data_IF_529790654014
#
_entry.id   IF_529790654014
#
_cell.length_a   1.000
_cell.length_b   1.000
_cell.length_c   1.000
_cell.angle_alpha   90.00
_cell.angle_beta   90.00
_cell.angle_gamma   90.00
#
_symmetry.space_group_name_H-M   'P 1'
#
loop_
_entity.id
_entity.type
_entity.pdbx_description
1 polymer ?
#
# COMPACT_ATOMS: atom_id res chain seq x y z
N UNK A 1 35.99 -13.29 -26.59
CA UNK A 1 35.49 -12.18 -25.82
C UNK A 1 33.92 -11.83 -25.84
N UNK A 2 32.70 -12.57 -25.63
CA UNK A 2 31.63 -11.43 -25.37
C UNK A 2 31.27 -10.58 -24.90
N UNK A 3 30.66 -9.34 -25.46
CA UNK A 3 30.19 -8.23 -24.73
C UNK A 3 29.37 -8.04 -23.86
N UNK A 4 29.16 -7.56 -22.80
CA UNK A 4 28.32 -7.30 -21.62
C UNK A 4 26.90 -6.82 -22.16
N UNK A 5 25.85 -7.76 -22.02
CA UNK A 5 24.58 -6.95 -22.26
C UNK A 5 24.26 -5.89 -21.49
N UNK A 6 24.29 -4.50 -22.13
CA UNK A 6 23.84 -3.38 -22.32
C UNK A 6 22.37 -3.65 -21.47
N UNK A 7 21.94 -3.13 -19.95
CA UNK A 7 20.94 -1.97 -19.61
C UNK A 7 20.03 -1.97 -20.75
N UNK A 8 18.75 -2.89 -20.41
CA UNK A 8 16.97 -2.84 -21.05
C UNK A 8 16.77 -1.57 -20.43
N UNK A 9 16.65 -0.30 -21.13
CA UNK A 9 16.24 0.86 -21.43
C UNK A 9 14.56 0.80 -20.90
N UNK A 10 14.80 1.08 -19.64
CA UNK A 10 13.25 1.94 -19.00
C UNK A 10 12.93 3.10 -19.56
N UNK A 11 11.94 2.56 -20.79
CA UNK A 11 11.58 3.76 -21.71
C UNK A 11 10.73 4.79 -20.72
N UNK A 12 11.67 5.85 -20.58
CA UNK A 12 11.07 7.18 -19.29
C UNK A 12 10.12 7.23 -20.29
N UNK A 13 8.53 7.11 -19.93
CA UNK A 13 7.24 7.75 -19.78
C UNK A 13 7.07 9.10 -19.24
N UNK A 14 6.81 10.03 -20.69
CA UNK A 14 6.77 11.34 -20.29
C UNK A 14 5.57 11.90 -20.89
N UNK A 15 4.68 12.37 -19.91
CA UNK A 15 3.37 12.73 -20.09
C UNK A 15 3.18 14.61 -20.02
N UNK A 16 2.27 15.31 -20.95
CA UNK A 16 1.87 16.63 -20.55
C UNK A 16 0.76 16.62 -20.02
N UNK A 17 0.41 17.26 -18.83
CA UNK A 17 -1.09 17.53 -18.28
C UNK A 17 -1.56 18.67 -18.24
N UNK A 18 -2.50 17.73 -19.15
CA UNK A 18 -3.47 18.93 -20.02
C UNK A 18 -4.73 19.33 -18.61
N UNK A 19 -4.73 20.37 -18.26
CA UNK A 19 -5.98 20.71 -17.15
C UNK A 19 -7.40 20.97 -18.05
N UNK A 20 -7.46 20.10 -18.51
CA UNK A 20 -9.19 19.67 -19.16
C UNK A 20 -9.89 19.21 -17.58
N UNK A 21 -9.37 18.85 -16.94
CA UNK A 21 -10.25 18.60 -15.92
C UNK A 21 -10.10 19.46 -14.63
N UNK A 22 -10.54 19.49 -13.84
CA UNK A 22 -10.55 20.87 -12.61
C UNK A 22 -9.49 20.48 -11.79
N UNK A 23 -9.18 20.88 -11.45
CA UNK A 23 -7.85 21.49 -10.46
C UNK A 23 -8.32 20.72 -8.89
N UNK A 24 -8.98 20.27 -8.42
CA UNK A 24 -9.38 19.52 -7.47
C UNK A 24 -9.20 17.80 -7.61
N UNK A 25 -9.43 17.60 -8.96
CA UNK A 25 -9.53 15.74 -9.36
C UNK A 25 -8.18 15.70 -8.65
N UNK A 26 -8.72 14.48 -8.08
CA UNK A 26 -7.20 13.50 -7.51
C UNK A 26 -6.22 12.70 -8.88
N UNK A 27 -5.20 12.65 -8.50
CA UNK A 27 -4.38 12.13 -9.27
C UNK A 27 -3.10 11.44 -8.69
N UNK A 28 -3.10 9.94 -8.37
CA UNK A 28 -2.60 8.88 -7.85
C UNK A 28 -0.74 9.31 -8.37
N UNK A 29 -0.07 9.39 -7.27
CA UNK A 29 1.21 9.73 -7.78
C UNK A 29 2.20 8.41 -7.36
N UNK A 30 3.53 8.77 -8.07
CA UNK A 30 4.27 7.19 -7.91
C UNK A 30 4.57 6.83 -6.08
N UNK A 31 4.22 7.33 -5.63
CA UNK A 31 4.46 6.63 -3.90
C UNK A 31 2.91 6.51 -3.41
N UNK A 32 1.85 6.56 -4.16
CA UNK A 32 0.67 5.59 -3.62
C UNK A 32 -0.30 6.84 -3.05
N UNK A 33 0.27 8.11 -3.14
CA UNK A 33 -0.31 9.14 -2.36
C UNK A 33 -1.20 10.25 -3.76
N UNK A 34 -2.47 10.57 -3.12
CA UNK A 34 -3.26 11.32 -4.13
C UNK A 34 -2.44 12.86 -3.77
N UNK A 35 -2.43 13.42 -4.66
CA UNK A 35 -2.02 14.84 -5.03
C UNK A 35 -3.22 15.41 -6.22
N UNK A 36 -4.17 16.77 -5.78
CA UNK A 36 -4.91 17.11 -6.48
C UNK A 36 -4.37 17.86 -7.81
N UNK A 37 -5.06 17.73 -8.90
CA UNK A 37 -4.33 18.16 -10.48
C UNK A 37 -3.85 19.72 -10.35
N UNK A 38 -4.27 20.44 -9.45
CA UNK A 38 -3.68 21.93 -10.09
C UNK A 38 -2.27 22.13 -9.13
N UNK A 39 -2.01 20.98 -8.39
CA UNK A 39 -0.81 21.11 -7.60
C UNK A 39 0.43 20.33 -7.82
N UNK A 40 0.13 19.72 -8.80
CA UNK A 40 1.21 18.90 -9.77
C UNK A 40 1.90 20.10 -10.55
N UNK A 41 2.98 19.32 -10.67
CA UNK A 41 4.32 20.14 -10.95
C UNK A 41 5.33 19.29 -11.82
N UNK A 42 6.08 20.11 -12.89
CA UNK A 42 7.04 19.49 -13.74
C UNK A 42 8.08 18.86 -12.96
N UNK A 43 8.33 17.37 -13.17
CA UNK A 43 9.43 16.57 -12.59
C UNK A 43 8.67 15.74 -11.80
N UNK A 44 7.34 16.19 -11.61
CA UNK A 44 6.33 14.91 -10.45
C UNK A 44 6.46 13.35 -11.27
N UNK A 45 6.32 12.45 -10.58
CA UNK A 45 5.66 11.10 -11.35
C UNK A 45 4.57 10.46 -11.07
N UNK A 46 3.86 10.56 -12.03
CA UNK A 46 2.49 9.47 -11.42
C UNK A 46 2.52 8.42 -11.85
N UNK A 47 1.27 7.64 -11.79
CA UNK A 47 0.95 6.87 -12.18
C UNK A 47 -0.12 6.85 -13.82
N UNK A 48 0.62 6.92 -15.31
CA UNK A 48 0.40 6.95 -16.62
C UNK A 48 -0.49 5.25 -16.18
N UNK A 49 -1.07 5.35 -18.03
CA UNK A 49 -1.45 3.81 -18.53
C UNK A 49 -1.14 3.70 -19.27
N UNK A 50 -0.96 2.64 -19.98
CA UNK A 50 -0.64 2.60 -21.41
C UNK A 50 -0.42 0.50 -21.98
N UNK A 51 -1.55 0.76 -22.86
CA UNK A 51 -1.32 -0.45 -23.58
C UNK A 51 0.16 -1.86 -23.65
N UNK A 52 -0.18 -2.98 -22.88
CA UNK A 52 1.27 -3.84 -23.16
C UNK A 52 0.44 -5.27 -24.04
N UNK A 53 0.73 -5.13 -25.03
CA UNK A 53 -0.01 -6.30 -25.97
C UNK A 53 -1.79 -6.13 -25.94
N UNK A 54 -2.36 -7.01 -25.01
CA UNK A 54 -3.87 -7.26 -25.14
C UNK A 54 -4.55 -6.32 -24.01
N UNK A 55 -3.12 -6.11 -22.75
CA UNK A 55 -3.88 -5.41 -21.52
C UNK A 55 -3.39 -4.22 -21.08
N UNK A 56 -4.08 -3.05 -20.84
CA UNK A 56 -3.45 -2.02 -20.40
C UNK A 56 -3.08 -2.15 -19.00
N UNK A 57 -1.82 -1.74 -19.11
CA UNK A 57 -0.66 -1.69 -17.62
C UNK A 57 -0.58 -0.06 -16.78
N UNK A 58 -0.56 -0.38 -15.80
CA UNK A 58 0.02 1.23 -14.95
C UNK A 58 1.90 1.21 -15.45
N UNK A 59 1.87 2.68 -15.36
CA UNK A 59 3.64 2.78 -15.76
C UNK A 59 3.77 4.00 -14.46
N UNK A 60 4.77 4.00 -14.13
CA UNK A 60 5.70 5.39 -13.46
C UNK A 60 5.63 6.45 -15.11
N UNK A 61 5.20 7.22 -14.91
CA UNK A 61 5.44 8.51 -15.67
C UNK A 61 5.79 9.72 -15.33
N UNK A 62 6.68 10.18 -15.96
CA UNK A 62 6.82 11.89 -15.31
C UNK A 62 6.80 12.99 -16.07
N UNK A 63 6.01 14.15 -15.09
CA UNK A 63 5.12 15.13 -15.79
C UNK A 63 6.20 16.29 -16.30
N UNK A 64 6.22 15.93 -17.53
CA UNK A 64 6.96 17.35 -18.39
C UNK A 64 6.46 18.69 -17.77
N UNK A 65 5.20 18.86 -18.44
CA UNK A 65 4.58 20.21 -18.03
C UNK A 65 2.74 20.43 -17.36
N UNK A 66 2.60 20.89 -16.91
CA UNK A 66 1.35 21.29 -16.58
C UNK A 66 0.80 22.42 -16.74
N UNK A 67 -0.23 22.27 -17.84
CA UNK A 67 -0.77 24.00 -18.53
C UNK A 67 -2.48 23.70 -17.84
N UNK A 68 -2.10 25.16 -17.13
CA UNK A 68 -3.80 25.39 -17.06
C UNK A 68 -4.69 25.93 -17.88
N UNK A 69 -5.91 25.92 -18.08
CA UNK A 69 -7.12 26.35 -18.97
C UNK A 69 -8.21 26.59 -18.03
N UNK A 70 -8.96 27.94 -18.49
CA UNK A 70 -9.91 27.93 -18.27
C UNK A 70 -11.37 27.68 -19.23
N UNK A 71 -12.19 27.20 -18.97
CA UNK A 71 -13.41 26.90 -20.06
C UNK A 71 -14.40 26.18 -19.51
N UNK A 72 -15.35 26.03 -20.01
CA UNK A 72 -16.52 25.15 -20.19
C UNK A 72 -16.75 23.90 -19.87
N UNK A 73 -17.13 23.32 -18.92
CA UNK A 73 -16.91 22.11 -18.49
C UNK A 73 -17.87 21.27 -18.03
N UNK A 74 -17.81 19.96 -17.82
CA UNK A 74 -19.01 19.13 -17.86
C UNK A 74 -18.88 18.38 -16.52
N UNK A 75 -19.65 18.16 -15.38
CA UNK A 75 -19.95 16.73 -14.43
C UNK A 75 -19.89 15.58 -15.16
N UNK A 76 -19.09 14.93 -14.81
CA UNK A 76 -19.94 13.29 -15.26
C UNK A 76 -19.70 12.62 -13.88
N UNK A 77 -20.84 11.95 -13.90
CA UNK A 77 -20.32 11.30 -12.25
C UNK A 77 -20.47 9.70 -12.69
N UNK A 78 -20.25 8.97 -11.96
CA UNK A 78 -20.15 7.42 -12.68
C UNK A 78 -20.80 6.38 -11.38
N UNK A 79 -21.19 5.25 -11.92
CA UNK A 79 -22.02 4.52 -10.47
C UNK A 79 -21.27 4.01 -9.53
N UNK A 80 -19.53 4.49 -9.30
CA UNK A 80 -19.08 4.04 -8.25
C UNK A 80 -19.12 5.08 -7.44
N UNK A 81 -20.15 6.37 -7.87
CA UNK A 81 -19.76 7.82 -6.95
C UNK A 81 -18.88 8.74 -7.82
N UNK A 82 -17.85 8.65 -8.08
CA UNK A 82 -16.89 8.75 -8.73
C UNK A 82 -17.31 10.15 -9.81
N UNK A 83 -16.48 11.75 -9.41
CA UNK A 83 -16.92 12.75 -10.24
C UNK A 83 -15.86 13.37 -10.46
N UNK A 84 -16.06 13.28 -11.84
CA UNK A 84 -15.20 14.14 -12.81
C UNK A 84 -15.58 15.42 -13.57
N UNK A 85 -14.75 16.31 -13.15
CA UNK A 85 -15.37 18.06 -13.95
C UNK A 85 -14.50 17.84 -15.12
N UNK A 86 -14.69 17.83 -16.33
CA UNK A 86 -14.12 17.63 -17.35
C UNK A 86 -14.31 18.38 -18.72
N UNK A 87 -13.46 19.22 -19.40
CA UNK A 87 -13.42 20.28 -20.33
C UNK A 87 -14.45 19.80 -21.62
N UNK A 88 -14.51 20.34 -22.26
CA UNK A 88 -15.19 19.94 -23.51
C UNK A 88 -14.65 18.84 -24.71
N UNK A 89 -13.16 19.71 -24.87
CA UNK A 89 -12.32 18.73 -25.41
C UNK A 89 -11.27 17.89 -24.96
N UNK A 90 -11.74 17.11 -24.08
CA UNK A 90 -11.03 15.98 -23.01
C UNK A 90 -11.60 15.19 -24.10
N UNK A 91 -10.80 13.98 -23.47
CA UNK A 91 -11.00 12.42 -24.15
C UNK A 91 -11.35 11.57 -22.91
N UNK A 92 -11.83 10.63 -22.46
CA UNK A 92 -11.99 10.22 -21.32
C UNK A 92 -11.93 8.56 -22.19
N UNK A 93 -11.11 7.69 -21.87
CA UNK A 93 -10.79 6.45 -22.28
C UNK A 93 -11.99 5.17 -21.62
N UNK A 94 -12.54 4.69 -22.54
CA UNK A 94 -13.89 3.84 -22.04
C UNK A 94 -13.46 2.50 -22.55
N UNK A 95 -13.94 1.15 -22.08
CA UNK A 95 -13.90 0.03 -23.28
C UNK A 95 -14.17 0.01 -24.40
N UNK A 96 -14.69 0.97 -24.44
CA UNK A 96 -14.88 0.86 -26.11
C UNK A 96 -13.82 2.21 -27.09
N UNK A 97 -12.77 2.36 -26.46
CA UNK A 97 -11.79 3.55 -26.85
C UNK A 97 -11.92 4.72 -25.99
N UNK A 98 -11.81 6.21 -27.26
CA UNK A 98 -11.64 7.35 -26.68
C UNK A 98 -12.94 7.73 -26.85
N UNK A 99 -13.43 8.19 -26.11
CA UNK A 99 -14.67 9.00 -26.31
C UNK A 99 -14.66 10.64 -25.63
N UNK A 100 -15.03 11.82 -25.85
CA UNK A 100 -15.27 12.96 -25.67
C UNK A 100 -16.77 12.79 -24.82
N UNK A 101 -16.39 13.91 -23.85
CA UNK A 101 -17.33 14.40 -23.07
C UNK A 101 -18.55 14.41 -23.52
N UNK A 102 -18.87 15.25 -24.35
CA UNK A 102 -20.09 15.83 -25.38
C UNK A 102 -19.76 15.45 -26.53
N UNK A 103 -20.95 15.67 -27.82
CA UNK A 103 -20.61 15.48 -28.96
C UNK A 103 -21.86 15.69 -29.61
N UNK A 104 -22.16 15.99 -30.60
CA UNK A 104 -23.64 15.95 -31.69
C UNK A 104 -23.78 14.55 -32.30
N UNK A 105 -25.15 14.20 -32.16
CA UNK A 105 -25.38 12.84 -33.36
C UNK A 105 -25.29 13.14 -34.77
N UNK A 106 -25.90 13.84 -35.43
CA UNK A 106 -25.81 14.42 -36.30
C UNK A 106 -24.83 15.96 -36.92
N UNK A 107 -24.58 16.23 -38.08
CA UNK A 107 -23.75 17.85 -38.57
C UNK A 107 -22.05 17.93 -37.97
N UNK A 108 -21.45 18.88 -38.33
CA UNK A 108 -20.40 18.99 -38.20
C UNK A 108 -19.92 18.73 -36.68
N UNK A 109 -20.53 18.45 -35.87
CA UNK A 109 -19.99 18.42 -34.10
C UNK A 109 -20.15 16.96 -33.70
N UNK A 110 -20.41 15.91 -35.12
CA UNK A 110 -20.19 14.48 -34.96
C UNK A 110 -19.44 13.86 -34.44
N UNK A 111 -18.82 13.88 -33.39
CA UNK A 111 -17.50 12.92 -32.34
C UNK A 111 -17.77 11.66 -31.67
N UNK A 112 -17.09 10.40 -31.41
CA UNK A 112 -17.50 9.60 -30.41
C UNK A 112 -17.88 10.59 -28.96
N UNK A 113 -18.49 10.16 -28.26
CA UNK A 113 -18.82 10.47 -27.02
C UNK A 113 -19.51 9.97 -26.27
N UNK A 114 -19.80 10.62 -24.95
CA UNK A 114 -20.09 9.28 -23.90
C UNK A 114 -21.46 8.98 -24.02
N UNK A 115 -21.74 8.23 -23.54
CA UNK A 115 -23.00 7.94 -23.39
C UNK A 115 -23.30 7.04 -22.14
N UNK A 116 -24.37 7.15 -21.28
CA UNK A 116 -24.66 6.53 -19.85
C UNK A 116 -24.22 4.77 -19.83
N UNK A 117 -24.47 4.54 -21.24
CA UNK A 117 -24.14 3.10 -21.46
C UNK A 117 -22.45 2.63 -21.27
N UNK A 118 -21.43 3.52 -20.98
CA UNK A 118 -20.03 3.51 -21.05
C UNK A 118 -19.66 3.46 -20.09
N UNK A 119 -18.67 2.46 -19.98
CA UNK A 119 -17.43 2.16 -18.69
C UNK A 119 -16.41 2.79 -18.64
N UNK A 120 -15.51 3.50 -17.95
CA UNK A 120 -14.93 4.35 -18.12
C UNK A 120 -13.37 3.75 -17.32
N UNK A 121 -12.47 3.00 -18.39
CA UNK A 121 -11.40 2.32 -18.33
C UNK A 121 -10.31 3.68 -17.18
N UNK A 122 -9.90 3.46 -15.61
CA UNK A 122 -9.36 3.70 -14.95
C UNK A 122 -9.12 3.18 -13.87
N UNK A 123 -8.50 3.38 -12.61
CA UNK A 123 -8.43 3.02 -10.54
C UNK A 123 -9.84 3.33 -10.20
N UNK A 124 -10.75 4.53 -10.57
CA UNK A 124 -12.08 4.22 -10.25
C UNK A 124 -12.14 5.22 -9.09
N UNK A 125 -12.55 5.14 -7.79
CA UNK A 125 -13.33 5.40 -6.50
C UNK A 125 -11.58 5.67 -5.81
N UNK A 126 -11.68 6.30 -5.21
CA UNK A 126 -10.15 6.31 -4.60
C UNK A 126 -10.71 6.07 -2.87
N UNK A 127 -10.78 5.45 -2.30
CA UNK A 127 -10.89 5.14 -0.77
C UNK A 127 -10.32 6.33 -0.03
N UNK A 128 -11.46 6.75 1.03
CA UNK A 128 -11.33 7.51 2.27
C UNK A 128 -10.29 6.89 2.95
N UNK A 129 -9.10 8.24 3.26
CA UNK A 129 -7.99 7.64 4.26
C UNK A 129 -9.20 7.42 5.33
N UNK A 130 -7.96 6.32 5.96
CA UNK A 130 -8.53 5.94 7.93
C UNK A 130 -8.95 7.13 8.55
N UNK A 131 -9.75 7.07 9.01
CA UNK A 131 -10.51 8.00 10.51
C UNK A 131 -9.00 7.43 11.09
N UNK A 132 -8.16 8.31 11.99
CA UNK A 132 -7.52 7.93 12.85
C UNK A 132 -7.77 8.32 14.42
N UNK A 133 -8.90 7.64 14.62
CA UNK A 133 -9.00 7.03 16.03
C UNK A 133 -8.64 6.08 16.73
N UNK A 134 -8.53 5.53 17.83
CA UNK A 134 -7.92 5.10 19.60
C UNK A 134 -7.77 3.95 19.00
N UNK A 135 -8.66 3.10 18.13
CA UNK A 135 -8.75 1.95 17.84
C UNK A 135 -7.76 1.29 16.64
N UNK A 136 -7.36 2.60 15.41
CA UNK A 136 -6.72 2.74 14.36
C UNK A 136 -5.39 2.57 14.92
N UNK A 137 -4.82 3.95 16.39
CA UNK A 137 -3.81 3.81 16.63
C UNK A 137 -3.36 2.38 17.32
N UNK A 138 -4.11 1.96 18.27
CA UNK A 138 -3.83 0.46 18.98
C UNK A 138 -3.71 -0.15 17.86
N UNK A 139 -4.24 -0.63 16.76
CA UNK A 139 -3.93 -1.62 15.70
C UNK A 139 -2.56 -1.37 15.38
N UNK A 140 -2.14 -0.05 14.88
CA UNK A 140 -0.87 0.66 14.09
C UNK A 140 -0.19 0.12 15.03
N UNK A 141 0.01 0.38 16.07
CA UNK A 141 1.18 -0.01 17.19
C UNK A 141 1.25 -1.63 17.33
N UNK A 142 0.06 -2.11 17.39
CA UNK A 142 0.23 -3.76 17.41
C UNK A 142 1.03 -4.30 16.51
N UNK A 143 0.30 -3.50 14.92
CA UNK A 143 1.37 -4.43 13.83
C UNK A 143 2.62 -4.08 13.78
N UNK A 144 3.09 -2.30 14.20
CA UNK A 144 4.14 -2.08 13.93
C UNK A 144 5.23 -3.07 14.97
N UNK A 145 4.61 -2.79 16.32
CA UNK A 145 5.80 -3.33 17.85
C UNK A 145 5.72 -5.04 17.44
N UNK A 146 4.69 -5.47 16.57
CA UNK A 146 5.13 -7.04 16.49
C UNK A 146 5.81 -7.56 15.39
N UNK A 147 5.94 -6.84 14.42
CA UNK A 147 6.66 -6.69 13.18
C UNK A 147 8.32 -6.22 13.49
N UNK A 148 8.50 -5.31 13.90
CA UNK A 148 10.05 -5.05 14.16
C UNK A 148 9.92 -4.39 15.96
N UNK A 149 9.82 -4.26 16.58
CA UNK A 149 9.42 -4.53 18.10
C UNK A 149 10.26 -5.55 18.34
N UNK A 150 10.93 -4.84 19.63
CA UNK A 150 11.62 -6.10 20.83
C UNK A 150 11.46 -5.78 22.05
N UNK A 151 10.40 -6.88 22.56
CA UNK A 151 9.90 -6.58 24.14
C UNK A 151 10.10 -7.94 24.55
N UNK A 152 10.81 -7.41 26.18
CA UNK A 152 11.48 -8.45 26.92
C UNK A 152 11.97 -8.41 28.23
N UNK A 153 11.45 -9.57 29.25
CA UNK A 153 11.93 -9.39 30.36
C UNK A 153 12.97 -10.34 30.69
N UNK A 154 14.05 -9.80 30.98
CA UNK A 154 15.75 -10.41 31.69
C UNK A 154 15.47 -11.19 33.14
N UNK A 155 15.76 -11.99 33.50
CA UNK A 155 15.49 -12.63 34.90
C UNK A 155 17.01 -11.97 35.33
N UNK A 156 17.04 -11.66 36.47
CA UNK A 156 18.18 -11.41 37.57
C UNK A 156 19.09 -11.94 37.53
N UNK A 157 20.35 -11.97 37.64
CA UNK A 157 21.19 -12.97 37.76
C UNK A 157 22.97 -13.06 36.42
N UNK A 158 23.04 -12.12 35.34
CA UNK A 158 23.73 -11.53 34.66
C UNK A 158 25.14 -11.18 35.81
N UNK A 159 26.47 -11.75 35.04
CA UNK A 159 27.29 -11.25 35.72
C UNK A 159 27.41 -9.68 36.07
N UNK A 160 27.14 -9.30 37.63
CA UNK A 160 27.53 -8.02 37.47
C UNK A 160 25.92 -6.76 37.87
N UNK A 161 24.66 -7.84 37.55
CA UNK A 161 23.93 -7.23 38.08
C UNK A 161 22.55 -8.22 38.77
N UNK A 162 22.50 -8.22 40.26
CA UNK A 162 21.85 -9.17 41.03
C UNK A 162 21.35 -9.10 41.25
N UNK A 163 20.00 -7.80 41.26
CA UNK A 163 18.79 -7.14 41.94
C UNK A 163 18.00 -6.53 40.83
N UNK A 164 17.31 -6.85 39.55
CA UNK A 164 16.41 -6.09 38.94
C UNK A 164 16.33 -7.12 37.31
N UNK A 165 14.85 -7.57 37.68
CA UNK A 165 14.33 -8.01 36.59
C UNK A 165 14.56 -6.74 35.42
N UNK A 166 14.81 -7.23 34.40
CA UNK A 166 15.05 -5.75 33.06
C UNK A 166 14.31 -5.90 32.14
N UNK A 167 13.05 -4.61 32.42
CA UNK A 167 12.44 -4.88 31.30
C UNK A 167 12.92 -3.83 30.32
N UNK A 168 12.48 -4.36 28.88
CA UNK A 168 12.78 -3.83 28.16
C UNK A 168 11.98 -3.68 26.92
N UNK A 169 11.62 -2.13 26.23
CA UNK A 169 10.85 -2.63 24.67
C UNK A 169 11.87 -1.62 24.01
N UNK A 170 12.11 -1.88 22.65
CA UNK A 170 12.86 -1.29 21.69
C UNK A 170 12.18 -1.00 20.58
N UNK A 171 12.17 -0.39 19.95
CA UNK A 171 11.85 -0.10 18.29
C UNK A 171 12.95 0.56 17.70
N UNK A 172 13.32 -0.34 16.41
CA UNK A 172 14.24 0.67 15.76
C UNK A 172 14.07 0.39 14.74
N UNK A 173 14.06 1.65 13.75
CA UNK A 173 13.47 1.99 12.28
C UNK A 173 14.16 2.10 11.62
N UNK A 174 14.38 2.17 10.00
CA UNK A 174 15.47 3.04 9.38
C UNK A 174 14.32 4.26 8.86
N UNK A 175 13.09 3.95 8.92
CA UNK A 175 12.03 5.33 8.43
C UNK A 175 12.03 5.86 9.59
N UNK A 176 12.38 7.23 9.67
CA UNK A 176 11.94 8.24 10.65
C UNK A 176 10.45 8.78 10.57
N UNK A 177 9.74 8.96 9.80
CA UNK A 177 8.26 8.97 9.79
C UNK A 177 7.52 7.98 10.57
N UNK A 178 7.67 6.62 9.90
CA UNK A 178 7.07 5.88 10.99
C UNK A 178 7.64 5.50 12.38
N UNK A 179 8.73 6.09 12.63
CA UNK A 179 9.11 5.96 14.30
C UNK A 179 8.55 6.73 14.98
N UNK A 180 8.51 8.56 14.59
CA UNK A 180 7.69 9.51 14.89
C UNK A 180 6.56 9.10 15.31
N UNK A 181 5.66 8.27 14.40
CA UNK A 181 4.33 8.49 14.37
C UNK A 181 4.28 7.38 15.44
N UNK A 182 5.05 6.21 15.83
CA UNK A 182 4.67 5.43 16.94
C UNK A 182 5.26 6.20 18.05
N UNK A 183 5.98 6.58 18.28
CA UNK A 183 6.02 7.64 19.19
C UNK A 183 4.91 8.45 19.77
N UNK A 184 4.71 8.99 18.67
CA UNK A 184 3.26 9.90 19.49
C UNK A 184 2.09 9.34 19.31
N UNK A 185 1.85 7.95 19.27
CA UNK A 185 0.82 7.08 19.46
C UNK A 185 1.27 6.53 21.05
N UNK A 186 2.57 6.16 21.37
CA UNK A 186 3.06 5.68 22.39
C UNK A 186 2.76 6.59 23.53
N UNK A 187 2.64 7.93 23.34
CA UNK A 187 3.02 9.20 24.14
C UNK A 187 1.10 9.25 24.56
N UNK A 188 0.27 9.24 23.52
CA UNK A 188 -1.20 9.29 23.63
C UNK A 188 -1.64 8.45 24.00
N UNK A 189 -1.25 7.10 24.77
CA UNK A 189 -1.64 6.16 25.39
C UNK A 189 -0.36 5.94 26.74
N UNK A 190 -0.08 7.23 26.99
CA UNK A 190 1.14 7.60 28.26
C UNK A 190 2.19 6.42 28.69
N UNK A 191 2.27 6.26 27.15
CA UNK A 191 3.63 5.50 27.32
C UNK A 191 4.92 6.46 27.13
N UNK A 192 6.10 6.31 27.81
CA UNK A 192 7.08 7.33 27.49
C UNK A 192 8.23 6.93 27.25
N UNK A 193 8.57 7.33 26.16
CA UNK A 193 9.70 6.91 25.20
C UNK A 193 11.09 7.77 25.00
N UNK A 194 12.16 7.12 25.16
CA UNK A 194 13.76 7.82 24.88
C UNK A 194 14.06 7.72 23.31
N UNK A 195 14.35 8.57 22.69
CA UNK A 195 15.01 8.49 21.72
C UNK A 195 16.36 8.40 21.43
N UNK A 196 17.01 7.91 20.63
CA UNK A 196 18.28 7.30 20.34
C UNK A 196 18.34 6.86 18.87
N UNK A 197 20.17 7.06 18.53
CA UNK A 197 20.58 6.83 17.20
C UNK A 197 20.69 5.25 17.46
N UNK A 198 20.61 4.29 16.56
CA UNK A 198 20.81 2.94 17.13
C UNK A 198 21.97 2.37 16.45
N UNK A 199 21.93 2.57 14.27
CA UNK A 199 23.26 2.86 14.45
C UNK A 199 23.05 3.98 12.81
N UNK A 200 24.25 4.21 13.02
CA UNK A 200 24.87 5.35 11.98
C UNK A 200 25.09 4.66 10.65
N UNK A 201 24.78 5.96 9.52
CA UNK A 201 25.07 5.59 8.08
C UNK A 201 26.40 4.60 8.15
N UNK A 202 25.98 3.74 7.35
CA UNK A 202 27.29 3.08 6.49
C UNK A 202 26.84 2.84 5.23
N UNK A 203 27.73 2.80 4.20
CA UNK A 203 27.83 2.50 2.51
C UNK A 203 26.24 1.36 2.00
N UNK A 204 26.71 0.00 3.45
CA UNK A 204 25.40 -0.68 2.76
C UNK A 204 24.13 -0.78 3.74
N UNK A 205 24.29 0.37 4.64
CA UNK A 205 23.10 0.45 5.68
C UNK A 205 22.85 1.96 5.99
N UNK A 206 21.32 1.76 5.97
CA UNK A 206 20.83 3.22 6.60
C UNK A 206 20.97 3.76 7.83
N UNK A 207 21.10 4.97 8.10
CA UNK A 207 20.62 5.20 9.58
C UNK A 207 19.47 4.64 10.49
N UNK A 208 19.64 4.17 11.44
CA UNK A 208 18.18 3.59 11.98
C UNK A 208 18.52 4.91 13.64
N UNK A 209 17.42 5.30 14.06
CA UNK A 209 16.78 5.76 15.14
C UNK A 209 15.91 4.78 15.85
N UNK A 210 16.12 4.74 17.17
CA UNK A 210 15.43 4.29 18.09
C UNK A 210 14.71 4.55 18.73
N UNK A 211 13.49 3.94 19.68
CA UNK A 211 12.90 4.36 20.63
C UNK A 211 12.71 3.33 21.54
N UNK A 212 13.17 3.59 22.90
CA UNK A 212 13.09 2.53 24.21
C UNK A 212 12.23 2.65 25.31
N UNK A 213 11.65 1.88 25.47
CA UNK A 213 11.13 2.02 27.19
C UNK A 213 11.58 0.84 28.24
N UNK A 214 12.17 1.39 29.72
CA UNK A 214 12.95 0.41 30.42
C UNK A 214 12.27 0.15 31.49
N UNK A 215 11.21 0.85 31.92
CA UNK A 215 10.07 0.80 33.46
C UNK A 215 9.38 -0.37 33.08
N UNK A 216 9.33 -0.94 34.68
CA UNK A 216 7.77 -2.18 34.10
C UNK A 216 6.51 -1.35 34.00
N UNK A 217 6.34 -0.58 34.26
CA UNK A 217 5.02 0.08 34.17
C UNK A 217 4.73 -0.03 32.55
N UNK A 218 5.96 1.00 31.94
CA UNK A 218 5.87 1.27 30.27
C UNK A 218 5.75 -0.09 29.71
N UNK A 219 6.75 -0.86 29.80
CA UNK A 219 6.93 -2.00 29.54
C UNK A 219 5.60 -3.38 29.58
N UNK A 220 5.11 -3.07 30.33
CA UNK A 220 3.27 -3.52 30.65
C UNK A 220 2.27 -3.15 30.19
N UNK A 221 2.67 -1.69 30.00
CA UNK A 221 1.66 -0.81 29.17
C UNK A 221 1.74 -1.29 27.94
N UNK A 222 2.96 -1.26 26.95
CA UNK A 222 3.24 -1.36 25.77
C UNK A 222 2.75 -3.11 25.31
N UNK A 223 2.97 -3.76 26.31
CA UNK A 223 2.41 -5.23 25.81
C UNK A 223 0.96 -5.95 26.20
N UNK A 224 0.28 -4.66 26.94
CA UNK A 224 -1.19 -4.45 27.14
C UNK A 224 -1.53 -3.79 25.62
N UNK A 225 -0.96 -2.95 25.38
CA UNK A 225 -1.81 -2.00 23.77
C UNK A 225 -1.55 -2.96 22.47
N UNK A 226 -0.65 -4.08 22.97
CA UNK A 226 -0.36 -5.03 21.32
C UNK A 226 -0.99 -6.34 21.23
N UNK A 227 -1.55 -6.25 22.89
CA UNK A 227 -2.33 -7.65 23.07
C UNK A 227 -3.31 -7.87 21.94
N UNK A 228 -3.29 -9.07 21.50
CA UNK A 228 -4.63 -9.55 20.04
C UNK A 228 -5.73 -9.12 20.19
N UNK A 229 -6.81 -8.87 19.70
CA UNK A 229 -8.11 -8.23 20.38
C UNK A 229 -8.94 -9.44 20.80
N UNK A 230 -9.76 -9.69 22.20
CA UNK A 230 -10.28 -10.67 22.43
C UNK A 230 -11.41 -10.92 22.09
N UNK A 231 -11.89 -10.10 20.91
CA UNK A 231 -12.85 -10.27 19.85
C UNK A 231 -12.73 -9.91 18.85
N UNK A 232 -13.78 -9.95 17.75
CA UNK A 232 -14.09 -9.16 16.39
C UNK A 232 -13.28 -8.05 16.28
N UNK A 233 -11.92 -7.40 16.15
CA UNK A 233 -11.59 -6.50 15.52
C UNK A 233 -12.85 -5.05 14.85
N UNK A 234 -12.54 -4.22 15.05
CA UNK A 234 -12.94 -2.94 14.62
C UNK A 234 -12.59 -2.58 12.95
N UNK A 235 -13.04 -1.94 11.81
CA UNK A 235 -12.40 -1.54 10.96
C UNK A 235 -11.24 -0.35 11.37
N UNK A 236 -11.51 0.07 11.94
CA UNK A 236 -10.59 0.96 12.30
C UNK A 236 -8.71 0.45 13.15
N UNK A 237 -9.43 -0.75 13.75
CA UNK A 237 -8.08 -1.35 14.24
C UNK A 237 -7.70 -2.17 13.49
N UNK A 238 -8.17 -2.80 12.13
CA UNK A 238 -7.85 -3.72 11.36
C UNK A 238 -7.03 -2.78 9.80
N UNK A 239 -7.56 -1.69 9.66
CA UNK A 239 -6.61 -0.64 9.09
C UNK A 239 -5.48 -0.31 9.91
N UNK A 240 -5.33 0.17 10.93
CA UNK A 240 -4.27 0.81 11.85
C UNK A 240 -3.16 -0.51 12.02
N UNK A 241 -3.56 -1.82 12.50
CA UNK A 241 -2.19 -2.96 11.86
C UNK A 241 -2.22 -3.43 10.87
N UNK A 242 -3.17 -2.98 9.55
CA UNK A 242 -2.19 -3.54 8.33
C UNK A 242 -1.23 -2.08 8.01
N UNK A 243 -1.32 -0.84 8.06
CA UNK A 243 -0.77 0.23 8.10
C UNK A 243 0.81 0.05 9.18
N UNK A 244 0.48 -0.31 10.55
CA UNK A 244 1.58 -0.58 11.16
C UNK A 244 2.83 -2.00 10.87
N UNK A 245 2.21 -2.96 10.73
CA UNK A 245 2.51 -4.09 10.29
C UNK A 245 3.45 -3.96 8.09
N UNK A 246 2.98 -2.88 7.26
CA UNK A 246 3.34 -2.49 6.34
C UNK A 246 4.70 -1.52 6.87
N UNK A 247 4.44 -0.75 7.74
CA UNK A 247 5.51 0.60 8.37
C UNK A 247 6.64 -0.53 8.39
N UNK A 248 6.24 -1.20 9.14
CA UNK A 248 7.28 -2.18 10.15
C UNK A 248 8.02 -3.27 8.59
N UNK A 249 7.62 -3.89 8.41
CA UNK A 249 8.23 -5.30 7.32
C UNK A 249 7.79 -5.20 5.59
N UNK A 250 6.67 -3.83 5.28
CA UNK A 250 6.24 -3.91 3.95
C UNK A 250 6.92 -3.11 2.84
N UNK A 251 6.75 -3.93 1.46
CA UNK A 251 7.30 -3.22 0.45
C UNK A 251 6.14 -3.52 -0.79
N UNK A 252 6.36 -1.89 -0.82
CA UNK A 252 6.00 -1.50 -2.45
C UNK A 252 6.63 -1.69 -3.46
N UNK A 253 6.63 -2.30 -4.42
CA UNK A 253 7.09 -2.26 -5.86
C UNK A 253 6.45 -2.63 -7.05
N UNK A 254 6.40 -1.74 -8.10
CA UNK A 254 5.63 -2.47 -9.41
C UNK A 254 4.12 -2.42 -8.86
N UNK A 255 3.51 -1.97 -8.13
CA UNK A 255 2.23 -1.99 -7.99
C UNK A 255 1.72 -3.09 -7.08
N UNK A 256 3.04 -4.14 -6.47
CA UNK A 256 2.55 -5.70 -5.87
C UNK A 256 3.20 -4.85 -4.53
N UNK A 257 2.29 -5.04 -3.33
CA UNK A 257 2.80 -5.24 -1.82
C UNK A 257 2.80 -6.75 -1.24
N UNK A 258 3.81 -6.47 -0.89
CA UNK A 258 4.38 -7.27 -0.23
C UNK A 258 4.82 -6.99 1.53
N UNK A 259 4.10 -8.36 2.41
CA UNK A 259 4.29 -8.46 3.73
C UNK A 259 5.57 -9.57 4.02
N UNK A 260 6.59 -9.80 4.85
CA UNK A 260 7.34 -10.77 4.68
C UNK A 260 7.30 -10.69 6.61
N UNK A 261 6.74 -12.10 6.99
CA UNK A 261 6.86 -12.39 8.78
C UNK A 261 7.01 -14.19 9.07
N UNK A 262 7.88 -14.20 10.16
CA UNK A 262 7.99 -15.37 10.42
C UNK A 262 7.53 -16.05 11.32
N UNK A 263 6.18 -15.11 11.96
CA UNK A 263 5.37 -15.31 13.30
C UNK A 263 4.06 -16.08 12.39
N UNK A 264 3.50 -17.10 12.68
CA UNK A 264 2.40 -17.29 11.78
C UNK A 264 1.12 -16.68 12.14
N UNK A 265 0.82 -16.57 13.43
CA UNK A 265 -0.19 -15.36 13.80
C UNK A 265 -0.42 -14.21 12.88
N UNK A 266 0.77 -13.85 13.27
CA UNK A 266 0.61 -12.24 12.36
C UNK A 266 0.48 -12.39 11.04
N UNK A 267 0.67 -13.33 10.33
CA UNK A 267 0.61 -13.74 9.03
C UNK A 267 -0.61 -14.08 8.83
N UNK A 268 -1.87 -14.81 9.85
CA UNK A 268 -3.39 -15.06 9.68
C UNK A 268 -3.85 -13.76 9.87
N UNK A 269 -3.58 -13.17 11.27
CA UNK A 269 -4.27 -11.60 11.23
C UNK A 269 -4.38 -10.66 9.73
N UNK A 270 -2.84 -10.88 9.08
CA UNK A 270 -3.04 -9.92 8.03
C UNK A 270 -3.55 -10.14 7.15
N UNK A 271 -4.08 -12.39 7.02
CA UNK A 271 -4.87 -12.89 5.74
C UNK A 271 -6.12 -12.22 6.33
N UNK A 272 -6.72 -12.18 7.68
CA UNK A 272 -7.80 -11.93 8.17
C UNK A 272 -8.59 -10.38 7.64
N UNK A 273 -8.07 -9.85 8.02
CA UNK A 273 -7.87 -8.16 7.89
C UNK A 273 -7.88 -8.29 6.27
N UNK A 274 -6.91 -8.55 5.09
CA UNK A 274 -6.89 -8.33 3.69
C UNK A 274 -8.11 -8.94 3.31
N UNK A 275 -8.80 -9.92 3.74
CA UNK A 275 -9.54 -10.96 3.20
C UNK A 275 -11.52 -9.82 3.91
N UNK A 276 -10.91 -9.37 5.51
CA UNK A 276 -12.35 -8.35 5.44
C UNK A 276 -12.23 -7.68 4.52
N UNK A 277 -11.38 -6.83 3.98
CA UNK A 277 -11.86 -5.50 3.33
C UNK A 277 -11.16 -6.03 1.41
N UNK A 278 -11.79 -7.67 1.56
CA UNK A 278 -12.33 -8.04 0.11
C UNK A 278 -10.74 -7.75 -0.92
N UNK A 279 -9.73 -7.72 -0.43
CA UNK A 279 -7.93 -7.99 -1.47
C UNK A 279 -7.70 -9.24 -1.57
N UNK A 280 -7.99 -9.52 -2.65
CA UNK A 280 -7.07 -10.49 -3.65
C UNK A 280 -5.57 -10.87 -2.79
N UNK A 281 -5.27 -11.95 -2.12
CA UNK A 281 -4.19 -11.99 -1.89
C UNK A 281 -3.75 -13.15 -2.09
N UNK A 282 -2.13 -13.89 -2.17
CA UNK A 282 -1.20 -14.69 -1.80
C UNK A 282 -0.40 -15.11 -0.79
N UNK A 283 -0.61 -15.87 -0.10
CA UNK A 283 0.57 -16.61 0.68
C UNK A 283 1.36 -17.33 -0.04
N UNK A 284 2.50 -16.85 0.30
CA UNK A 284 3.71 -17.56 -0.68
C UNK A 284 4.43 -18.53 0.27
N UNK A 285 4.99 -19.07 0.19
CA UNK A 285 5.95 -20.08 0.81
C UNK A 285 7.57 -19.92 1.09
N UNK A 286 8.34 -20.11 2.05
CA UNK A 286 9.47 -19.06 2.00
C UNK A 286 10.44 -19.83 0.65
N UNK A 287 10.93 -18.60 0.27
CA UNK A 287 11.78 -19.44 -1.52
C UNK A 287 12.76 -19.75 -0.20
N UNK A 288 12.85 -21.68 -0.73
CA UNK A 288 14.14 -21.93 -0.66
C UNK A 288 15.37 -21.37 -1.20
N UNK A 289 15.96 -20.81 -1.00
CA UNK A 289 17.41 -20.06 -1.79
C UNK A 289 18.45 -20.98 -1.45
N UNK A 290 19.05 -22.16 -2.44
CA UNK A 290 20.01 -23.07 -3.05
C UNK A 290 21.06 -21.89 -3.37
N UNK A 291 22.18 -21.74 -2.41
CA UNK A 291 23.67 -21.67 -3.00
C UNK A 291 24.45 -20.89 -1.25
N UNK A 292 24.79 -22.04 -1.42
CA UNK A 292 26.38 -21.48 -0.28
C UNK A 292 26.21 -21.08 1.52
N UNK A 293 25.84 -21.59 1.98
CA UNK A 293 26.60 -21.26 3.66
C UNK A 293 26.50 -23.34 3.88
N UNK A 294 27.39 -23.99 4.03
CA UNK A 294 28.24 -24.81 4.46
C UNK A 294 28.23 -24.22 6.37
N UNK A 295 27.28 -24.25 7.12
CA UNK A 295 27.76 -23.98 8.48
C UNK A 295 26.21 -25.14 9.15
N UNK A 296 27.12 -26.05 9.51
CA UNK A 296 26.37 -27.14 11.04
C UNK A 296 26.04 -26.19 11.66
N UNK A 297 24.68 -25.70 11.85
CA UNK A 297 24.01 -25.67 13.26
C UNK A 297 22.76 -24.90 12.81
N UNK A 298 21.95 -25.32 13.74
CA UNK A 298 20.47 -25.32 13.06
C UNK A 298 19.78 -23.58 13.15
N UNK A 299 19.62 -23.40 11.74
CA UNK A 299 18.86 -22.35 11.84
C UNK A 299 17.88 -22.14 9.82
N UNK A 300 16.84 -22.56 9.90
CA UNK A 300 16.28 -22.73 8.66
C UNK A 300 15.28 -21.53 9.18
N UNK A 301 15.56 -20.05 8.27
CA UNK A 301 14.74 -19.24 8.45
C UNK A 301 13.20 -19.16 7.23
N UNK A 302 12.03 -19.64 8.02
CA UNK A 302 11.45 -20.14 7.47
C UNK A 302 10.18 -18.15 7.61
N UNK A 303 10.70 -17.74 6.76
CA UNK A 303 9.46 -16.75 6.24
C UNK A 303 8.54 -16.56 5.47
N UNK A 304 7.60 -16.62 5.50
CA UNK A 304 6.41 -16.56 4.52
C UNK A 304 6.01 -15.06 4.27
N UNK A 305 5.47 -14.89 2.95
CA UNK A 305 4.98 -13.83 2.49
C UNK A 305 4.02 -13.88 2.17
N UNK A 306 3.94 -12.88 1.87
CA UNK A 306 1.59 -11.79 1.52
C UNK A 306 2.02 -11.08 0.66
N UNK A 307 1.87 -12.13 -0.62
CA UNK A 307 1.79 -10.74 -2.13
C UNK A 307 0.26 -10.11 -2.02
N UNK A 308 0.09 -9.20 -1.59
CA UNK A 308 -1.47 -8.51 -2.21
C UNK A 308 -1.53 -8.69 -3.67
N UNK A 309 -2.87 -9.30 -4.24
CA UNK A 309 -3.19 -8.74 -5.58
C UNK A 309 -3.63 -7.24 -5.80
N UNK A 310 -3.36 -6.77 -6.45
CA UNK A 310 -4.29 -5.66 -7.54
C UNK A 310 -5.23 -6.58 -8.42
N UNK A 311 -6.04 -7.34 -7.91
CA UNK A 311 -6.81 -7.86 -9.29
C UNK A 311 -8.47 -6.57 -8.68
N UNK A 312 -8.73 -5.46 -9.96
CA UNK A 312 -9.69 -5.83 -10.49
C UNK A 312 -9.70 -6.97 -11.91
N UNK A 313 -9.45 -7.74 -12.25
CA UNK A 313 -9.73 -8.22 -13.47
C UNK A 313 -11.30 -7.79 -13.78
N UNK A 314 -11.75 -7.16 -14.61
CA UNK A 314 -13.06 -6.95 -15.16
C UNK A 314 -13.32 -8.10 -16.48
N UNK A 315 -14.00 -8.90 -16.11
CA UNK A 315 -15.21 -9.46 -16.99
C UNK A 315 -14.46 -11.28 -17.12
N UNK A 316 -14.57 -11.94 -16.78
CA UNK A 316 -15.09 -13.44 -17.16
C UNK A 316 -16.57 -13.76 -16.92
N UNK A 317 -17.26 -13.50 -17.95
CA UNK A 317 -18.69 -14.44 -17.25
C UNK A 317 -18.47 -15.42 -17.05
N UNK A 318 -18.99 -16.02 -16.04
CA UNK A 318 -19.22 -17.50 -15.97
C UNK A 318 -19.92 -18.53 -16.61
N UNK A 319 -19.04 -20.29 -17.63
CA UNK A 319 -19.97 -20.16 -17.84
C UNK A 319 -20.78 -21.01 -17.33
N UNK A 320 -22.06 -20.93 -17.58
CA UNK A 320 -23.42 -21.17 -17.84
C UNK A 320 -23.50 -22.94 -17.76
N UNK A 321 -22.87 -23.74 -16.73
CA UNK A 321 -23.28 -25.39 -16.60
C UNK A 321 -24.41 -25.59 -15.81
N UNK A 322 -25.60 -25.32 -16.53
CA UNK A 322 -26.93 -26.15 -16.79
C UNK A 322 -26.98 -27.21 -17.29
N UNK A 323 -27.23 -28.03 -16.86
CA UNK A 323 -27.79 -29.60 -17.40
C UNK A 323 -26.80 -30.67 -17.80
N UNK A 324 -26.42 -31.85 -17.25
CA UNK A 324 -27.02 -32.77 -17.38
C UNK A 324 -27.10 -33.52 -15.94
N UNK A 325 -28.34 -33.74 -16.25
CA UNK A 325 -29.56 -34.60 -15.21
C UNK A 325 -30.61 -35.17 -16.36
N UNK A 326 -30.81 -35.74 -17.29
CA UNK A 326 -31.66 -36.82 -17.93
C UNK A 326 -31.42 -38.34 -17.18
N UNK A 327 -32.40 -38.75 -16.61
CA UNK A 327 -33.28 -39.75 -17.60
C UNK A 327 -34.93 -39.42 -17.10
N UNK A 328 -35.50 -39.87 -17.92
CA UNK A 328 -36.86 -40.75 -17.47
C UNK A 328 -37.72 -40.44 -18.39
N UNK A 329 -37.95 -42.10 -19.37
CA UNK A 329 -39.58 -42.03 -20.32
C UNK A 329 -39.32 -40.64 -21.72
#
# INVERSE_FOLDING_TARGET
MPESPTDRTTSRAAVRVNAGFAGDTPILMADGRLKRLGEIRSADRVYGSHMAGRYRRYLLTHVVEHRRRVGRAFLVTLEDGTRLTVGIDQRLLSERGWKHVTGAERGSLRRPHLTVNNGLMGIGRFASPPEIDEDYRRGYLCGMIRGDGQLGHYPPGAPGRPYAVVHRFRLALADGEALERSRRYLSAFGVPTREFVFSEATEARRKMHAVRAQSASAVGAVEELVRWPAATPSEGWRKGFLAGVFDAEGSCSQGILRISNSDPDILNMITDCLLHFGFGMVREAPRTHVRDCHCRGECGDRRGHIRCLNERQGGQAAPDVGSLSRPIA
#
